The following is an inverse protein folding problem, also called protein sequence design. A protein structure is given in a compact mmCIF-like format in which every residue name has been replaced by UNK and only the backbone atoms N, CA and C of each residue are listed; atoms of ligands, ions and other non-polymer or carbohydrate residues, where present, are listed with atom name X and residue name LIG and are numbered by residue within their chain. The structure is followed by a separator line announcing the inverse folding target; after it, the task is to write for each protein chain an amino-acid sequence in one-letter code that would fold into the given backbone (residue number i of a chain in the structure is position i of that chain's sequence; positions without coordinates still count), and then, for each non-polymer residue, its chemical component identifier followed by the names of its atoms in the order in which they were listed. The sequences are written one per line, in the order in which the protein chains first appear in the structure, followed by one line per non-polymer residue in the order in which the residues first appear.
data_IF_743247255208
#
_entry.id   IF_743247255208
#
_cell.length_a   1.000
_cell.length_b   1.000
_cell.length_c   1.000
_cell.angle_alpha   90.00
_cell.angle_beta   90.00
_cell.angle_gamma   90.00
#
_symmetry.space_group_name_H-M   'P 1'
#
loop_
_entity.id
_entity.type
_entity.pdbx_description
1 polymer ?
#
# COMPACT_ATOMS: atom_id res chain seq x y z
N UNK A 1 26.99 -8.97 -4.78
CA UNK A 1 26.23 -7.93 -4.89
C UNK A 1 25.70 -6.90 -5.90
N UNK A 2 24.88 -7.26 -7.09
CA UNK A 2 24.26 -6.64 -8.13
C UNK A 2 23.94 -4.82 -7.92
N UNK A 3 24.41 -3.91 -8.15
CA UNK A 3 23.72 -2.66 -7.88
C UNK A 3 22.74 -2.56 -8.77
N UNK A 4 21.47 -2.08 -7.87
CA UNK A 4 20.39 -1.83 -8.37
C UNK A 4 20.46 -0.93 -9.35
N UNK A 5 20.28 -0.56 -10.82
CA UNK A 5 20.46 0.06 -12.01
C UNK A 5 19.98 1.68 -11.07
N UNK A 6 20.58 2.83 -11.29
CA UNK A 6 19.78 3.72 -10.57
C UNK A 6 18.52 4.21 -11.54
N UNK A 7 17.37 4.87 -10.97
CA UNK A 7 16.76 5.48 -11.91
C UNK A 7 16.72 6.50 -12.99
N UNK A 8 16.20 6.57 -14.25
CA UNK A 8 16.60 7.72 -15.12
C UNK A 8 15.99 8.59 -14.25
N UNK A 9 16.75 10.11 -13.91
CA UNK A 9 16.12 11.38 -13.21
C UNK A 9 15.99 12.04 -14.64
N UNK A 10 14.65 12.50 -14.44
CA UNK A 10 13.74 13.62 -15.23
C UNK A 10 14.18 14.78 -14.77
N UNK A 11 14.22 16.10 -16.37
CA UNK A 11 14.34 17.52 -16.35
C UNK A 11 12.90 17.96 -15.53
N UNK A 12 13.42 19.35 -15.07
CA UNK A 12 12.38 20.07 -14.65
C UNK A 12 11.29 20.33 -15.34
N UNK A 13 11.41 20.31 -17.17
CA UNK A 13 10.13 20.15 -17.49
C UNK A 13 9.53 19.11 -17.81
N UNK A 14 9.45 18.19 -17.01
CA UNK A 14 8.56 17.10 -16.60
C UNK A 14 7.80 17.21 -15.50
N UNK A 15 7.76 18.64 -14.65
CA UNK A 15 7.24 18.78 -13.53
C UNK A 15 5.61 18.27 -13.12
N UNK A 16 4.92 19.08 -14.73
CA UNK A 16 3.61 18.94 -14.46
C UNK A 16 3.50 17.23 -14.71
N UNK A 17 4.02 16.78 -15.52
CA UNK A 17 4.03 15.14 -15.64
C UNK A 17 3.91 14.24 -14.10
N UNK A 18 4.99 14.36 -13.86
CA UNK A 18 5.24 13.86 -12.33
C UNK A 18 4.31 14.57 -11.34
N UNK A 19 3.65 16.20 -11.49
CA UNK A 19 2.45 16.28 -10.76
C UNK A 19 1.77 15.63 -10.52
N UNK A 20 0.75 15.11 -11.99
CA UNK A 20 -0.06 14.66 -12.29
C UNK A 20 0.04 13.07 -12.35
N UNK A 21 0.47 12.66 -11.46
CA UNK A 21 1.41 11.12 -11.62
C UNK A 21 0.93 11.34 -9.76
N UNK A 22 2.42 11.77 -9.11
CA UNK A 22 1.99 11.96 -7.52
C UNK A 22 0.42 12.17 -7.20
N UNK A 23 -0.90 13.33 -7.68
CA UNK A 23 -1.71 13.33 -7.26
C UNK A 23 -2.64 12.48 -7.64
N UNK A 24 -2.77 12.10 -8.53
CA UNK A 24 -3.55 10.54 -9.08
C UNK A 24 -3.07 9.33 -8.25
N UNK A 25 -1.81 9.23 -8.46
CA UNK A 25 -2.01 7.99 -7.05
C UNK A 25 -2.16 8.25 -5.89
N UNK A 26 -2.11 9.40 -5.62
CA UNK A 26 -2.83 9.90 -4.17
C UNK A 26 -3.92 9.60 -4.07
N UNK A 27 -4.90 10.30 -4.86
CA UNK A 27 -6.38 9.68 -5.05
C UNK A 27 -6.82 8.94 -4.91
N UNK A 28 -6.17 7.93 -5.77
CA UNK A 28 -6.64 5.61 -6.22
C UNK A 28 -6.12 5.68 -4.83
N UNK A 29 -5.29 5.94 -3.94
CA UNK A 29 -4.69 4.93 -2.86
C UNK A 29 -5.68 5.48 -1.98
N UNK A 30 -5.91 6.90 -1.88
CA UNK A 30 -6.93 7.61 -0.65
C UNK A 30 -8.39 6.91 -0.85
N UNK A 31 -8.74 6.49 -2.18
CA UNK A 31 -10.20 5.78 -2.17
C UNK A 31 -10.18 4.09 -1.69
N UNK A 32 -8.75 3.44 -2.34
CA UNK A 32 -8.71 2.36 -1.95
C UNK A 32 -9.04 2.48 -0.47
N UNK A 33 -8.45 3.41 0.33
CA UNK A 33 -7.82 2.84 1.73
C UNK A 33 -9.38 3.23 2.54
N UNK A 34 -9.95 3.80 1.44
CA UNK A 34 -12.10 4.18 2.23
C UNK A 34 -12.45 2.71 2.00
N UNK A 35 -12.00 1.82 0.60
CA UNK A 35 -13.22 0.94 0.15
C UNK A 35 -12.55 -0.16 1.34
N UNK A 36 -11.51 -0.11 2.08
CA UNK A 36 -10.71 -1.39 2.36
C UNK A 36 -11.60 -1.11 4.53
N UNK A 37 -11.50 0.80 4.38
CA UNK A 37 -11.97 0.78 5.52
C UNK A 37 -13.47 0.41 5.95
N UNK A 38 -14.55 0.45 4.80
CA UNK A 38 -15.68 -0.20 4.50
C UNK A 38 -15.77 -1.85 4.48
N UNK A 39 -14.97 -2.15 4.20
CA UNK A 39 -15.23 -3.90 4.39
C UNK A 39 -14.85 -4.41 5.68
N UNK A 40 -13.46 -3.80 6.49
CA UNK A 40 -13.58 -4.26 7.67
C UNK A 40 -14.48 -4.04 8.49
N UNK A 41 -16.01 -3.05 7.85
CA UNK A 41 -17.22 -3.21 9.18
C UNK A 41 -18.23 -4.62 8.73
N UNK A 42 -17.17 -5.09 7.73
CA UNK A 42 -18.32 -6.28 6.93
C UNK A 42 -17.50 -7.34 7.08
N UNK A 43 -17.42 -7.94 8.11
CA UNK A 43 -16.56 -9.50 8.09
C UNK A 43 -16.91 -10.24 7.12
N UNK A 44 -16.39 -10.60 6.56
CA UNK A 44 -15.92 -12.16 5.73
C UNK A 44 -16.22 -11.29 4.30
N UNK A 45 -16.23 -10.09 3.98
CA UNK A 45 -16.42 -9.57 2.67
C UNK A 45 -15.03 -9.70 1.56
N UNK A 46 -13.88 -10.08 1.74
CA UNK A 46 -13.14 -10.33 1.46
C UNK A 46 -12.44 -11.55 1.32
N UNK A 47 -12.23 -12.62 0.45
CA UNK A 47 -11.56 -13.25 0.24
C UNK A 47 -10.12 -13.28 0.59
N UNK A 48 -9.51 -14.46 0.59
CA UNK A 48 -7.84 -14.73 0.82
C UNK A 48 -7.35 -13.83 -0.38
N UNK A 49 -7.57 -14.06 -1.58
CA UNK A 49 -7.18 -13.90 -3.00
C UNK A 49 -6.88 -12.67 -3.10
N UNK A 50 -8.29 -11.96 -3.06
CA UNK A 50 -8.60 -10.56 -2.86
C UNK A 50 -7.70 -9.55 -1.89
N UNK A 51 -7.49 -10.14 -0.44
CA UNK A 51 -6.47 -9.38 0.33
C UNK A 51 -4.92 -9.69 -0.20
N UNK A 52 -4.52 -10.92 -0.19
CA UNK A 52 -3.08 -11.17 -0.84
C UNK A 52 -2.46 -10.13 -2.09
N UNK A 53 -3.77 -10.25 -3.14
CA UNK A 53 -3.46 -9.40 -4.22
C UNK A 53 -3.47 -7.78 -3.75
N UNK A 54 -4.43 -6.73 -2.97
CA UNK A 54 -4.23 -5.58 -2.17
C UNK A 54 -2.77 -5.44 -1.75
N UNK A 55 -2.05 -6.79 -0.76
CA UNK A 55 -0.98 -6.22 -0.10
C UNK A 55 0.30 -6.63 -1.33
N UNK A 56 0.11 -7.07 -2.46
CA UNK A 56 1.48 -7.12 -2.63
C UNK A 56 1.00 -6.10 -3.99
N UNK A 57 -0.01 -5.57 -4.40
CA UNK A 57 -0.09 -4.44 -5.14
C UNK A 57 0.34 -2.85 -4.64
N UNK A 58 -0.08 -3.04 -3.20
CA UNK A 58 0.94 -1.76 -2.52
C UNK A 58 1.68 -1.61 -2.02
N UNK A 59 2.49 -3.14 -1.48
CA UNK A 59 3.75 -3.27 -1.68
C UNK A 59 4.66 -2.07 -2.66
N UNK A 60 4.08 -3.31 -3.69
CA UNK A 60 4.93 -3.06 -4.87
C UNK A 60 4.92 -1.00 -5.54
N UNK A 61 4.19 -1.12 -5.31
CA UNK A 61 3.66 0.65 -5.30
C UNK A 61 4.52 1.61 -3.88
N UNK A 62 4.69 0.93 -3.16
CA UNK A 62 5.43 1.93 -1.75
C UNK A 62 6.73 2.22 -1.95
N UNK A 63 7.22 0.51 -3.09
CA UNK A 63 9.15 0.62 -3.52
C UNK A 63 8.84 1.85 -4.37
N UNK A 64 8.08 2.93 -5.15
CA UNK A 64 8.53 3.45 -6.07
C UNK A 64 8.03 4.82 -5.28
N UNK A 65 7.61 5.05 -4.23
CA UNK A 65 7.30 6.53 -3.78
C UNK A 65 8.80 7.09 -3.40
N UNK A 66 9.55 6.38 -2.73
CA UNK A 66 11.44 7.01 -2.72
C UNK A 66 11.89 7.51 -3.73
N UNK A 67 11.30 6.81 -4.88
CA UNK A 67 11.97 7.32 -6.49
C UNK A 67 11.58 8.79 -6.68
N UNK A 68 10.25 8.80 -6.66
CA UNK A 68 9.47 10.61 -6.48
C UNK A 68 10.07 11.56 -5.42
N UNK A 69 10.39 11.12 -4.42
CA UNK A 69 10.66 11.72 -2.91
C UNK A 69 12.28 12.75 -3.88
N UNK A 70 13.23 11.14 -3.90
CA UNK A 70 14.43 12.05 -4.39
C UNK A 70 14.67 12.41 -5.88
N UNK A 71 13.48 12.76 -6.77
CA UNK A 71 13.48 13.32 -7.55
C UNK A 71 13.02 14.87 -7.48
N UNK A 72 12.06 14.95 -6.28
CA UNK A 72 11.57 16.18 -6.02
C UNK A 72 12.57 17.12 -5.37
N UNK A 73 13.60 16.32 -4.18
CA UNK A 73 14.76 16.51 -3.60
C UNK A 73 16.06 17.02 -4.79
N UNK A 74 16.00 16.89 -5.39
CA UNK A 74 17.46 16.93 -6.62
C UNK A 74 16.53 18.30 -7.25
N UNK A 75 15.30 18.23 -8.03
CA UNK A 75 14.93 19.49 -8.27
C UNK A 75 14.75 20.79 -7.38
N UNK A 76 14.45 20.58 -6.33
CA UNK A 76 14.92 21.61 -5.28
C UNK A 76 16.01 22.75 -5.49
N UNK A 77 16.85 21.79 -5.75
CA UNK A 77 18.71 22.53 -5.36
C UNK A 77 18.81 22.77 -6.75
N UNK A 78 18.23 22.62 -7.66
CA UNK A 78 18.12 23.16 -9.63
C UNK A 78 18.51 24.18 -8.94
N UNK A 79 19.57 24.63 -10.23
CA UNK A 79 19.92 26.86 -10.58
C UNK A 79 18.53 26.83 -11.54
N UNK A 80 17.77 28.42 -11.19
CA UNK A 80 16.92 28.93 -12.15
C UNK A 80 15.28 27.90 -12.18
N UNK A 81 14.88 27.65 -11.04
CA UNK A 81 13.67 27.19 -10.76
C UNK A 81 13.10 28.99 -11.06
N UNK A 82 11.62 29.00 -11.09
CA UNK A 82 10.62 30.01 -11.21
C UNK A 82 10.16 29.60 -9.99
N UNK A 83 9.87 30.82 -9.18
CA UNK A 83 9.36 30.40 -8.02
C UNK A 83 7.53 29.90 -8.02
N UNK A 84 7.34 29.72 -8.78
CA UNK A 84 5.93 28.68 -9.78
C UNK A 84 6.32 27.49 -9.61
N UNK A 85 7.42 26.76 -9.63
CA UNK A 85 8.07 26.05 -10.13
C UNK A 85 8.48 25.12 -8.60
N UNK A 86 9.21 26.22 -7.76
CA UNK A 86 9.35 26.32 -6.58
C UNK A 86 8.45 25.72 -5.46
N UNK A 87 7.21 26.42 -5.40
CA UNK A 87 6.23 26.09 -4.68
C UNK A 87 5.81 24.56 -4.74
N UNK A 88 5.42 24.36 -6.64
CA UNK A 88 4.73 23.24 -6.87
C UNK A 88 5.65 22.20 -6.33
N UNK A 89 7.16 22.47 -6.60
CA UNK A 89 8.13 20.70 -5.94
C UNK A 89 7.41 20.64 -4.42
N UNK A 90 7.74 21.95 -3.58
CA UNK A 90 7.49 21.77 -2.02
C UNK A 90 5.79 21.18 -2.08
N UNK A 91 4.81 21.25 -2.09
CA UNK A 91 3.58 21.10 -2.40
C UNK A 91 3.89 19.44 -2.98
N UNK A 92 4.29 18.67 -4.04
CA UNK A 92 4.32 17.15 -4.45
C UNK A 92 5.27 16.71 -3.33
N UNK A 93 6.27 17.37 -2.77
CA UNK A 93 6.81 16.92 -1.58
C UNK A 93 5.90 16.58 -0.24
N UNK A 94 5.04 17.11 -0.23
CA UNK A 94 4.17 16.71 1.03
C UNK A 94 3.22 16.12 0.46
N UNK A 95 2.73 16.12 -0.89
CA UNK A 95 1.31 14.90 -1.18
C UNK A 95 2.77 13.21 -1.21
N UNK A 96 3.82 13.62 -2.05
CA UNK A 96 4.83 12.03 -1.58
C UNK A 96 4.66 11.35 -0.39
N UNK A 97 4.87 11.96 0.25
CA UNK A 97 5.12 11.81 1.82
C UNK A 97 3.37 11.40 2.47
N UNK A 98 1.98 11.92 2.36
CA UNK A 98 0.86 11.57 2.31
C UNK A 98 0.57 10.14 1.82
N UNK A 99 1.37 9.86 0.36
CA UNK A 99 1.05 9.25 -0.45
C UNK A 99 1.55 7.75 0.21
N UNK A 100 2.74 8.23 0.81
CA UNK A 100 3.62 7.10 1.29
C UNK A 100 2.70 6.42 2.62
N UNK A 101 2.17 7.26 3.76
CA UNK A 101 1.41 7.60 4.66
C UNK A 101 0.25 6.16 4.11
N UNK A 102 -0.18 6.96 3.24
CA UNK A 102 -1.85 6.22 2.54
C UNK A 102 -1.36 4.79 2.87
N UNK A 103 -0.48 3.99 1.67
CA UNK A 103 0.16 3.50 0.86
C UNK A 103 0.29 2.43 2.56
N UNK A 104 0.83 3.05 3.42
CA UNK A 104 1.53 2.00 4.76
C UNK A 104 -0.10 1.89 5.42
N UNK A 105 -0.85 2.73 5.11
CA UNK A 105 -2.14 2.38 5.97
C UNK A 105 -2.90 1.16 5.63
N UNK A 106 -3.05 1.50 3.83
CA UNK A 106 -3.42 0.21 3.41
C UNK A 106 -3.14 -0.95 3.44
N UNK A 107 -1.57 -1.13 3.73
CA UNK A 107 -0.71 -2.27 4.02
C UNK A 107 -1.62 -2.94 5.53
N UNK A 108 -0.99 -1.72 6.14
CA UNK A 108 -1.34 -2.20 7.90
C UNK A 108 -2.92 -3.06 7.66
N UNK A 109 -4.05 -2.24 7.40
CA UNK A 109 -5.09 -2.76 7.36
C UNK A 109 -5.68 -3.92 6.69
N UNK A 110 -4.66 -4.10 5.39
CA UNK A 110 -5.00 -5.44 4.78
C UNK A 110 -4.86 -6.35 5.70
N UNK A 111 -3.40 -6.29 6.11
CA UNK A 111 -2.83 -7.12 7.01
C UNK A 111 -3.26 -7.71 8.29
N UNK A 112 -4.08 -6.41 8.73
CA UNK A 112 -5.14 -6.89 9.86
C UNK A 112 -6.64 -8.01 8.89
N UNK A 113 -7.03 -7.53 7.63
CA UNK A 113 -8.50 -8.12 7.46
C UNK A 113 -7.63 -9.49 6.97
N UNK A 114 -5.96 -9.83 6.71
CA UNK A 114 -5.86 -11.21 5.95
C UNK A 114 -6.29 -12.18 7.42
N UNK A 115 -6.56 -11.56 8.55
CA UNK A 115 -6.55 -12.93 10.02
C UNK A 115 -8.12 -12.81 9.97
N UNK A 116 -9.34 -12.03 9.30
CA UNK A 116 -10.29 -12.00 9.29
C UNK A 116 -10.93 -12.43 7.98
N UNK A 117 -10.53 -13.45 7.34
CA UNK A 117 -11.34 -14.15 5.97
C UNK A 117 -11.97 -15.15 6.52
N UNK A 118 -13.37 -15.85 5.63
CA UNK A 118 -13.64 -16.17 5.77
C UNK A 118 -13.04 -17.77 5.91
N UNK A 119 -12.37 -18.12 5.11
CA UNK A 119 -11.35 -19.52 5.07
C UNK A 119 -10.15 -19.61 6.02
N UNK A 120 -9.55 -18.48 6.69
CA UNK A 120 -9.21 -18.72 7.95
C UNK A 120 -9.73 -19.20 9.04
N UNK A 121 -11.18 -18.08 9.19
CA UNK A 121 -11.88 -18.55 10.58
C UNK A 121 -13.09 -20.21 9.95
N UNK A 122 -12.51 -20.56 9.06
CA UNK A 122 -13.51 -21.80 8.66
C UNK A 122 -12.46 -23.21 9.06
N UNK A 123 -10.84 -22.87 8.67
CA UNK A 123 -10.11 -23.58 9.09
C UNK A 123 -9.64 -23.65 10.49
N UNK A 124 -9.87 -22.67 11.00
CA UNK A 124 -10.01 -22.51 12.52
C UNK A 124 -10.86 -23.68 13.08
N UNK A 125 -12.41 -23.53 12.91
CA UNK A 125 -13.39 -24.21 13.52
C UNK A 125 -13.42 -25.69 12.81
N UNK A 126 -12.87 -25.81 11.24
CA UNK A 126 -12.48 -27.36 11.43
C UNK A 126 -11.03 -28.10 11.96
N UNK A 127 -10.48 -27.05 12.71
CA UNK A 127 -9.30 -27.43 13.06
C UNK A 127 -10.11 -27.94 14.54
N UNK A 128 -10.61 -27.57 15.35
CA UNK A 128 -11.17 -27.46 16.88
C UNK A 128 -12.27 -28.79 16.65
N UNK A 129 -12.82 -28.60 15.45
CA UNK A 129 -14.11 -30.16 15.09
C UNK A 129 -12.48 -31.33 14.87
N UNK A 130 -12.20 -31.07 14.67
CA UNK A 130 -10.99 -32.04 14.75
C UNK A 130 -10.32 -32.62 15.98
N UNK A 131 -9.73 -31.75 16.55
CA UNK A 131 -9.11 -31.51 18.32
C UNK A 131 -10.36 -32.48 18.86
N UNK A 132 -11.75 -32.15 19.12
CA UNK A 132 -12.64 -32.24 19.50
C UNK A 132 -12.77 -34.30 19.20
N UNK A 133 -13.16 -34.33 18.15
CA UNK A 133 -13.29 -35.82 17.28
C UNK A 133 -12.32 -36.61 18.04
N UNK A 134 -10.58 -36.33 18.07
CA UNK A 134 -9.78 -36.89 18.64
C UNK A 134 -9.55 -37.11 20.28
N UNK A 135 -10.37 -35.67 21.19
CA UNK A 135 -10.14 -36.39 22.42
C UNK A 135 -11.51 -37.62 22.79
N UNK A 136 -12.60 -37.07 22.12
CA UNK A 136 -13.76 -38.19 22.17
C UNK A 136 -13.48 -39.85 21.81
N UNK A 137 -12.43 -39.56 20.96
CA UNK A 137 -11.62 -40.86 20.96
C UNK A 137 -10.49 -41.83 22.08
N UNK A 138 -9.79 -40.59 22.04
CA UNK A 138 -9.64 -41.14 23.14
C UNK A 138 -9.80 -41.45 24.75
N UNK A 139 -10.75 -40.77 24.96
CA UNK A 139 -12.02 -40.41 26.35
C UNK A 139 -13.30 -42.06 26.07
N UNK A 140 -13.01 -43.08 25.07
CA UNK A 140 -13.56 -44.32 24.59
C UNK A 140 -12.93 -45.71 25.01
N UNK A 141 -11.21 -45.24 24.73
CA UNK A 141 -10.28 -46.19 25.07
C UNK A 141 -9.98 -46.15 26.65
#
# INVERSE_FOLDING_TARGET
MTKKPEPNWQPISALSLIANMIDGQLEDAQDQYNTLLEARQKPYVLDEYTVHRVIQVYTDQLEFVPIYIKQLEKWQIEAGLTSTQQKEIKRLQEQAKQWQQVLTDILDLANKLKGETIEKVMSQSDLELGIQSLKNYIDKL
#
